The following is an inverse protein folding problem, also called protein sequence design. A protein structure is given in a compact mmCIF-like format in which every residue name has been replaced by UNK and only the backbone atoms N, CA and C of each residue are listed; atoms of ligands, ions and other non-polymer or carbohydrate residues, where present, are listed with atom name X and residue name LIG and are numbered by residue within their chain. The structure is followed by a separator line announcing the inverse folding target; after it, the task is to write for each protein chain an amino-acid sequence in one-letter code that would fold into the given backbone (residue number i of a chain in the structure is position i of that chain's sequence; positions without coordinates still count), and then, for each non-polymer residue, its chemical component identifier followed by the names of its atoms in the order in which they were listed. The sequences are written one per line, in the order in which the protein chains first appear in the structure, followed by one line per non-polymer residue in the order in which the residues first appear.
data_IF_963225794505
#
_entry.id   IF_963225794505
#
_cell.length_a   1.000
_cell.length_b   1.000
_cell.length_c   1.000
_cell.angle_alpha   90.00
_cell.angle_beta   90.00
_cell.angle_gamma   90.00
#
_symmetry.space_group_name_H-M   'P 1'
#
loop_
_entity.id
_entity.type
_entity.pdbx_description
1 polymer ?
#
# COMPACT_ATOMS: atom_id res chain seq x y z
N UNK A 1 14.77 -13.31 24.87
CA UNK A 1 14.23 -12.65 23.69
C UNK A 1 14.89 -10.99 24.04
N UNK A 2 15.47 -10.68 22.68
CA UNK A 2 16.13 -9.36 22.83
C UNK A 2 14.70 -8.45 23.17
N UNK A 3 15.03 -7.07 23.43
CA UNK A 3 13.96 -5.88 23.63
C UNK A 3 14.83 -4.48 22.77
N UNK A 4 13.42 -4.42 21.65
CA UNK A 4 14.86 -2.94 21.11
C UNK A 4 13.48 -1.54 21.51
N UNK A 5 14.11 -0.72 21.52
CA UNK A 5 12.75 0.37 21.60
C UNK A 5 13.13 1.70 20.28
N UNK A 6 12.49 1.88 19.54
CA UNK A 6 12.93 2.69 18.72
C UNK A 6 11.97 4.04 18.89
N UNK A 7 12.22 5.55 18.48
CA UNK A 7 11.24 6.54 18.57
C UNK A 7 11.31 6.90 16.88
N UNK A 8 10.25 7.18 16.76
CA UNK A 8 10.38 7.68 15.40
C UNK A 8 8.94 8.91 15.40
N UNK A 9 9.23 9.70 14.54
CA UNK A 9 8.00 10.85 14.36
C UNK A 9 6.97 10.37 13.70
N UNK A 10 6.79 9.63 12.79
CA UNK A 10 5.98 8.75 12.03
C UNK A 10 6.33 7.32 11.67
N UNK A 11 5.63 6.52 12.47
CA UNK A 11 5.36 5.20 12.09
C UNK A 11 4.16 4.47 11.09
N UNK A 12 5.18 3.98 10.08
CA UNK A 12 4.13 3.25 8.19
C UNK A 12 4.04 1.57 8.57
N UNK A 13 2.87 0.95 8.89
CA UNK A 13 2.76 -0.14 9.08
C UNK A 13 2.80 -0.90 8.09
N UNK A 14 3.63 -1.62 6.97
CA UNK A 14 3.16 -2.02 6.01
C UNK A 14 4.03 -1.65 4.73
N UNK A 15 4.60 -1.99 4.56
CA UNK A 15 5.96 -1.84 2.45
C UNK A 15 5.40 -1.87 1.48
N UNK A 16 3.93 -2.05 1.33
CA UNK A 16 3.40 -2.24 0.04
C UNK A 16 3.15 -0.89 -0.14
N UNK A 17 2.27 -0.59 -1.50
CA UNK A 17 2.48 0.27 -2.48
C UNK A 17 1.81 1.85 -1.52
N UNK A 18 0.98 1.71 -0.87
CA UNK A 18 0.53 2.68 -0.08
C UNK A 18 1.28 3.20 1.05
N UNK A 19 2.05 2.40 1.92
CA UNK A 19 3.56 2.31 2.42
C UNK A 19 4.57 3.08 1.61
N UNK A 20 4.70 2.57 0.45
CA UNK A 20 6.11 2.83 0.19
C UNK A 20 5.41 4.33 -0.49
N UNK A 21 4.20 4.78 -1.23
CA UNK A 21 4.25 6.27 -0.83
C UNK A 21 3.83 7.02 -0.44
N UNK A 22 3.44 6.83 1.00
CA UNK A 22 3.76 7.82 2.43
C UNK A 22 4.87 7.84 2.42
N UNK A 23 6.29 6.92 2.45
CA UNK A 23 7.32 7.00 2.81
C UNK A 23 8.19 8.12 1.46
N UNK A 24 7.56 7.44 0.48
CA UNK A 24 8.43 8.81 -0.73
C UNK A 24 7.86 10.46 -0.29
N UNK A 25 6.65 10.43 0.00
CA UNK A 25 5.83 11.99 0.34
C UNK A 25 6.37 12.39 1.32
N UNK A 26 6.50 11.74 2.81
CA UNK A 26 6.91 12.40 3.73
C UNK A 26 8.67 12.64 4.20
N UNK A 27 9.26 11.63 3.43
CA UNK A 27 10.63 11.76 3.05
C UNK A 27 11.02 12.98 2.47
N UNK A 28 10.34 14.09 1.71
CA UNK A 28 10.46 14.67 1.25
C UNK A 28 10.20 16.04 2.14
N UNK A 29 9.53 15.90 3.36
CA UNK A 29 9.72 16.51 5.24
C UNK A 29 11.06 16.31 5.83
N UNK A 30 12.18 17.31 5.28
CA UNK A 30 13.68 16.56 5.82
C UNK A 30 13.55 16.63 7.59
N UNK A 31 12.63 17.34 8.22
CA UNK A 31 12.62 17.79 9.60
C UNK A 31 11.73 16.62 10.33
N UNK A 32 11.40 15.40 9.89
CA UNK A 32 10.77 14.27 10.06
C UNK A 32 11.65 12.95 9.95
N UNK A 33 11.69 12.25 11.29
CA UNK A 33 12.06 11.37 10.99
C UNK A 33 11.29 10.09 11.20
N UNK A 34 11.10 9.13 9.98
CA UNK A 34 9.77 7.92 8.98
C UNK A 34 10.37 6.49 9.10
N UNK A 35 10.15 5.68 9.97
CA UNK A 35 9.67 4.89 9.96
C UNK A 35 9.12 3.56 8.92
N UNK A 36 9.15 3.10 8.08
CA UNK A 36 8.37 2.03 7.66
C UNK A 36 8.80 0.20 8.15
N UNK A 37 7.83 0.01 9.15
CA UNK A 37 7.62 -1.82 9.03
C UNK A 37 7.04 -2.48 7.92
N UNK A 38 7.73 -3.57 7.98
CA UNK A 38 7.52 -4.32 6.81
C UNK A 38 7.92 -5.93 7.34
N UNK A 39 6.62 -6.62 7.32
CA UNK A 39 6.65 -8.34 7.95
C UNK A 39 7.22 -8.64 6.91
N UNK A 40 7.67 -8.92 5.59
CA UNK A 40 8.27 -9.52 4.69
C UNK A 40 9.27 -8.51 4.29
N UNK A 41 9.49 -8.24 2.95
CA UNK A 41 10.39 -7.20 2.58
C UNK A 41 9.80 -6.67 1.91
N UNK A 42 10.02 -5.08 1.82
CA UNK A 42 9.61 -4.08 0.89
C UNK A 42 9.81 -4.14 -0.39
N UNK A 43 10.93 -4.95 -1.15
CA UNK A 43 11.11 -4.46 -2.21
C UNK A 43 10.23 -5.56 -3.21
N UNK A 44 9.60 -6.80 -2.19
CA UNK A 44 8.39 -7.82 -2.48
C UNK A 44 7.65 -8.14 -1.82
N UNK A 45 7.43 -7.12 -1.30
CA UNK A 45 5.55 -6.96 -0.28
C UNK A 45 4.72 -6.26 -1.30
N UNK A 46 3.04 -6.97 -0.96
CA UNK A 46 2.29 -6.57 -1.51
C UNK A 46 1.78 -6.60 -2.84
N UNK A 47 0.20 -6.24 -3.24
CA UNK A 47 -0.55 -6.55 -4.22
C UNK A 47 0.60 -6.67 -5.62
N UNK A 48 1.39 -5.48 -5.95
CA UNK A 48 2.12 -4.85 -6.84
C UNK A 48 3.46 -6.06 -7.00
N UNK A 49 3.79 -6.77 -6.02
CA UNK A 49 5.12 -7.66 -6.23
C UNK A 49 5.25 -8.51 -7.50
N UNK A 50 3.98 -8.99 -7.71
CA UNK A 50 3.89 -10.24 -8.94
C UNK A 50 4.22 -9.24 -9.79
N UNK A 51 4.11 -7.83 -10.31
CA UNK A 51 3.95 -6.94 -11.49
C UNK A 51 2.55 -6.84 -12.22
N UNK A 52 2.50 -5.93 -12.75
CA UNK A 52 0.61 -5.70 -13.33
C UNK A 52 1.51 -5.32 -14.44
N UNK A 53 0.57 -5.60 -15.60
CA UNK A 53 0.33 -4.87 -17.37
C UNK A 53 -0.72 -3.62 -17.29
N UNK A 54 -1.24 -3.53 -16.46
CA UNK A 54 -2.42 -2.58 -16.45
C UNK A 54 -2.37 -1.37 -14.91
N UNK A 55 -2.41 -0.70 -14.98
CA UNK A 55 -2.97 0.50 -13.88
C UNK A 55 -4.24 1.10 -14.28
N UNK A 56 -5.12 0.99 -13.02
CA UNK A 56 -6.14 1.88 -12.62
C UNK A 56 -5.91 3.16 -12.09
N UNK A 57 -5.02 3.71 -12.31
CA UNK A 57 -4.42 4.91 -12.01
C UNK A 57 -4.68 6.13 -12.57
N UNK A 58 -5.34 6.32 -13.41
CA UNK A 58 -5.59 7.46 -14.69
C UNK A 58 -6.80 7.70 -15.60
N UNK A 59 -7.17 8.66 -15.54
CA UNK A 59 -8.38 9.07 -15.64
C UNK A 59 -8.39 9.42 -17.23
N UNK A 60 -8.45 8.94 -18.10
CA UNK A 60 -8.39 9.26 -19.48
C UNK A 60 -9.26 10.11 -20.17
N UNK A 61 -8.75 10.90 -21.35
CA UNK A 61 -9.50 12.11 -21.67
C UNK A 61 -10.74 11.63 -22.39
N UNK A 62 -11.62 12.61 -21.79
CA UNK A 62 -12.75 12.71 -21.94
C UNK A 62 -13.82 12.72 -21.04
N UNK A 63 -13.26 11.61 -19.95
CA UNK A 63 -13.66 10.91 -18.49
C UNK A 63 -13.51 12.17 -17.75
N UNK A 64 -14.02 12.23 -16.28
CA UNK A 64 -13.95 13.16 -15.38
C UNK A 64 -13.83 11.93 -14.39
N UNK A 65 -13.05 12.41 -13.41
CA UNK A 65 -13.16 11.75 -11.51
C UNK A 65 -14.41 10.93 -10.89
N UNK A 66 -15.57 11.48 -11.59
CA UNK A 66 -16.70 11.05 -11.27
C UNK A 66 -17.11 9.46 -11.58
N UNK A 67 -16.53 9.41 -13.02
CA UNK A 67 -16.80 8.27 -14.06
C UNK A 67 -16.60 7.11 -13.13
N UNK A 68 -14.96 7.20 -12.54
CA UNK A 68 -14.27 6.56 -11.65
C UNK A 68 -15.34 5.63 -10.52
N UNK A 69 -16.12 6.63 -9.85
CA UNK A 69 -16.79 6.56 -8.27
C UNK A 69 -17.94 5.43 -8.66
N UNK A 70 -18.34 6.04 -10.38
CA UNK A 70 -19.86 5.67 -10.56
C UNK A 70 -19.54 4.20 -11.07
N UNK A 71 -18.38 4.14 -11.46
CA UNK A 71 -17.79 2.74 -12.13
C UNK A 71 -17.48 1.98 -10.67
N UNK A 72 -16.89 1.96 -9.81
CA UNK A 72 -16.56 1.38 -8.58
C UNK A 72 -17.70 1.00 -8.16
N UNK A 73 -18.70 1.97 -7.72
CA UNK A 73 -20.30 1.99 -7.15
C UNK A 73 -20.86 0.36 -7.95
N UNK A 74 -21.44 1.07 -9.24
CA UNK A 74 -21.90 0.18 -9.90
C UNK A 74 -21.19 -1.45 -9.81
N UNK A 75 -19.43 -1.65 -9.65
CA UNK A 75 -19.07 -2.94 -8.91
C UNK A 75 -19.01 -3.55 -7.78
N UNK A 76 -19.02 -2.82 -7.12
CA UNK A 76 -19.35 -3.01 -5.68
C UNK A 76 -20.58 -3.26 -4.97
N UNK A 77 -22.04 -3.42 -6.17
CA UNK A 77 -23.23 -3.23 -5.66
C UNK A 77 -23.51 -2.31 -4.99
N UNK A 78 -23.38 -0.99 -5.15
CA UNK A 78 -23.31 0.29 -3.85
C UNK A 78 -22.67 0.21 -2.80
N UNK A 79 -21.90 -0.34 -2.63
CA UNK A 79 -20.99 -0.79 -0.82
C UNK A 79 -19.54 -0.01 -0.96
N UNK A 80 -19.97 1.48 -1.29
CA UNK A 80 -18.50 1.89 -1.56
C UNK A 80 -18.44 3.47 -0.54
N UNK A 81 -17.54 4.36 -0.29
CA UNK A 81 -17.23 5.46 0.06
C UNK A 81 -17.39 6.14 -1.15
N UNK A 82 -18.29 7.05 -1.70
CA UNK A 82 -18.15 8.01 -2.75
C UNK A 82 -17.40 8.90 -2.51
N UNK A 83 -17.71 9.50 -1.25
CA UNK A 83 -16.56 10.76 -1.37
C UNK A 83 -14.75 10.19 -0.83
N UNK A 84 -14.34 9.11 -0.16
CA UNK A 84 -13.42 8.59 -0.40
C UNK A 84 -13.01 8.49 -1.59
N UNK A 85 -13.57 7.38 -2.82
CA UNK A 85 -13.20 7.49 -3.82
C UNK A 85 -13.30 8.86 -4.73
N UNK A 86 -14.12 9.69 -4.45
CA UNK A 86 -13.98 10.94 -5.53
C UNK A 86 -12.64 11.69 -4.83
N UNK A 87 -12.48 11.93 -3.48
CA UNK A 87 -10.82 12.40 -3.52
C UNK A 87 -9.66 11.69 -3.96
N UNK A 88 -9.95 10.02 -3.82
CA UNK A 88 -8.58 9.75 -4.56
C UNK A 88 -8.97 9.65 -5.96
N UNK A 89 -10.08 9.55 -7.07
CA UNK A 89 -9.15 9.71 -8.17
C UNK A 89 -9.70 11.07 -9.01
N UNK A 90 -9.31 12.30 -7.78
CA UNK A 90 -9.27 13.80 -8.46
C UNK A 90 -7.59 13.60 -8.64
N UNK A 91 -6.78 12.73 -7.41
CA UNK A 91 -5.43 12.43 -7.73
C UNK A 91 -4.92 11.34 -8.73
N UNK A 92 -5.80 10.24 -9.28
CA UNK A 92 -5.22 9.37 -10.32
C UNK A 92 -4.17 9.66 -11.24
N UNK A 93 -4.40 10.87 -11.72
CA UNK A 93 -3.47 11.79 -13.28
C UNK A 93 -2.00 11.72 -12.49
N UNK A 94 -2.22 12.52 -11.29
CA UNK A 94 -1.16 13.05 -10.85
C UNK A 94 -0.33 12.16 -9.90
N UNK A 95 -0.71 10.58 -9.84
CA UNK A 95 -0.05 9.73 -8.68
C UNK A 95 0.75 8.78 -10.09
N UNK A 96 -0.34 8.89 -11.43
CA UNK A 96 0.76 8.05 -12.48
C UNK A 96 1.73 8.96 -12.88
N UNK A 97 1.66 10.12 -13.08
CA UNK A 97 2.81 11.36 -13.11
C UNK A 97 4.01 10.96 -12.21
N UNK A 98 3.94 11.05 -10.96
CA UNK A 98 4.90 10.41 -9.90
C UNK A 98 5.16 9.40 -10.72
N UNK A 99 4.61 8.31 -10.69
CA UNK A 99 5.34 6.94 -10.72
C UNK A 99 6.10 6.86 -12.77
N UNK A 100 5.44 7.39 -13.18
CA UNK A 100 5.72 7.69 -14.63
C UNK A 100 7.86 8.59 -14.37
N UNK A 101 7.47 9.48 -13.65
CA UNK A 101 8.88 10.38 -13.12
C UNK A 101 10.12 9.15 -12.45
N UNK A 102 9.72 8.38 -11.46
CA UNK A 102 9.94 7.28 -11.14
C UNK A 102 11.04 6.23 -11.76
N UNK A 103 10.16 6.07 -13.12
CA UNK A 103 10.91 5.26 -13.89
C UNK A 103 9.89 4.15 -14.31
N UNK A 104 8.91 4.29 -13.46
CA UNK A 104 7.48 3.20 -14.45
C UNK A 104 7.38 3.48 -16.11
N UNK A 105 7.81 2.39 -16.92
CA UNK A 105 7.36 2.48 -18.32
C UNK A 105 5.95 2.25 -18.35
N UNK A 106 5.22 3.51 -18.55
CA UNK A 106 4.19 3.99 -19.59
C UNK A 106 3.28 3.43 -20.83
N UNK A 107 2.98 2.99 -21.67
CA UNK A 107 3.24 3.03 -22.83
C UNK A 107 2.71 3.68 -23.85
N UNK A 108 3.06 4.65 -24.54
CA UNK A 108 2.66 5.47 -25.15
C UNK A 108 2.17 5.60 -26.69
N UNK A 109 1.24 5.89 -27.55
CA UNK A 109 0.97 5.22 -29.05
C UNK A 109 2.01 7.21 -29.64
N UNK A 110 1.62 6.98 -31.05
CA UNK A 110 2.61 7.67 -31.91
C UNK A 110 2.43 8.78 -31.45
N UNK A 111 1.27 9.45 -30.85
CA UNK A 111 0.90 10.86 -30.42
C UNK A 111 1.42 11.47 -29.03
N UNK A 112 2.23 10.24 -28.62
CA UNK A 112 2.43 10.31 -27.41
C UNK A 112 1.32 10.21 -25.90
N UNK A 113 0.56 10.00 -26.98
CA UNK A 113 -0.58 9.58 -25.54
C UNK A 113 -0.50 8.39 -24.48
N UNK A 114 -0.92 7.76 -23.66
CA UNK A 114 -1.65 7.16 -22.99
C UNK A 114 -2.38 5.92 -24.01
N UNK A 115 -1.78 4.43 -23.84
CA UNK A 115 -2.13 3.40 -24.23
C UNK A 115 -3.42 3.13 -23.66
N UNK A 116 -4.69 3.81 -23.78
CA UNK A 116 -5.92 2.59 -23.02
C UNK A 116 -5.94 1.33 -22.80
N UNK A 117 -6.49 0.68 -21.57
CA UNK A 117 -6.98 -0.60 -21.66
C UNK A 117 -8.38 -0.80 -21.19
N UNK A 118 -9.33 -0.72 -22.52
CA UNK A 118 -10.55 -0.84 -22.11
C UNK A 118 -10.77 0.55 -21.53
N UNK A 119 -11.83 0.75 -20.24
CA UNK A 119 -12.39 2.42 -20.65
C UNK A 119 -12.05 2.71 -19.06
N UNK A 120 -11.04 2.71 -18.42
CA UNK A 120 -10.33 2.76 -16.98
C UNK A 120 -9.22 2.68 -16.91
N UNK A 121 -8.28 1.70 -18.06
CA UNK A 121 -7.03 1.32 -17.31
C UNK A 121 -6.23 1.71 -18.20
N UNK A 122 -4.66 2.30 -18.11
CA UNK A 122 -3.51 2.62 -19.09
C UNK A 122 -2.63 1.17 -18.96
N UNK A 123 -1.80 1.05 -20.17
CA UNK A 123 -1.25 -0.13 -20.46
C UNK A 123 0.48 0.07 -19.90
N UNK A 124 1.11 -0.39 -19.34
CA UNK A 124 2.49 -0.48 -18.33
C UNK A 124 3.15 -1.57 -18.46
N UNK A 125 4.99 -1.28 -18.72
CA UNK A 125 5.17 -2.01 -18.07
C UNK A 125 5.71 -2.56 -16.55
N UNK A 126 4.99 -2.98 -15.78
CA UNK A 126 4.93 -3.03 -14.74
C UNK A 126 5.35 -4.36 -13.81
N UNK A 127 6.99 -5.31 -14.49
CA UNK A 127 7.14 -6.12 -13.78
C UNK A 127 8.35 -6.03 -12.32
N UNK A 128 8.16 -4.21 -13.04
CA UNK A 128 9.06 -4.08 -11.39
C UNK A 128 9.00 -2.55 -10.85
N UNK A 129 7.25 -2.39 -10.72
CA UNK A 129 6.87 -1.52 -10.16
C UNK A 129 7.13 -1.17 -8.61
N UNK A 130 6.67 -2.74 -8.13
CA UNK A 130 7.35 -2.51 -6.60
C UNK A 130 8.58 -2.31 -6.72
N UNK A 131 9.81 -2.39 -7.00
CA UNK A 131 11.30 -2.68 -6.73
C UNK A 131 11.41 -0.79 -7.23
N UNK A 132 10.49 -0.27 -8.06
CA UNK A 132 10.85 1.03 -8.30
C UNK A 132 10.55 2.23 -7.28
N UNK A 133 9.24 1.53 -6.58
CA UNK A 133 8.67 2.37 -5.31
C UNK A 133 9.73 2.06 -4.10
N UNK A 134 10.23 0.67 -4.04
CA UNK A 134 10.90 0.53 -2.98
C UNK A 134 12.46 0.77 -3.13
N UNK A 135 12.86 1.29 -4.20
CA UNK A 135 14.44 2.15 -4.63
C UNK A 135 14.12 3.41 -3.75
N UNK A 136 12.73 3.77 -4.52
CA UNK A 136 12.28 5.40 -4.18
C UNK A 136 12.21 5.94 -2.84
N UNK A 137 11.97 5.27 -2.17
CA UNK A 137 11.93 5.32 -0.60
C UNK A 137 13.06 5.15 0.08
N UNK A 138 13.74 3.84 -0.63
CA UNK A 138 15.50 4.23 0.33
C UNK A 138 16.64 5.04 -0.38
N UNK A 139 16.22 5.72 -1.49
CA UNK A 139 16.94 7.43 -1.80
C UNK A 139 16.51 8.68 -0.74
N UNK A 140 15.08 8.53 0.13
CA UNK A 140 14.94 9.23 0.99
C UNK A 140 16.01 9.15 2.36
N UNK A 141 16.71 10.22 2.87
CA UNK A 141 17.85 9.79 3.89
C UNK A 141 17.28 9.86 5.45
N UNK A 142 15.62 10.85 5.45
CA UNK A 142 14.95 10.42 6.44
C UNK A 142 13.75 9.55 6.60
N UNK A 143 14.04 8.55 6.26
CA UNK A 143 13.37 6.65 5.95
C UNK A 143 14.05 5.88 6.08
N UNK A 144 13.84 5.31 7.38
CA UNK A 144 14.15 4.49 7.14
C UNK A 144 13.07 2.77 7.04
N UNK A 145 13.59 1.82 6.49
CA UNK A 145 12.79 0.47 6.92
C UNK A 145 13.14 -0.48 7.16
N UNK A 146 12.45 -1.24 8.43
CA UNK A 146 12.83 -2.19 8.75
C UNK A 146 11.95 -3.83 7.94
N UNK A 147 12.54 -4.24 7.75
CA UNK A 147 12.05 -5.94 6.93
C UNK A 147 11.78 -6.94 8.17
N UNK A 148 11.09 -7.84 7.80
CA UNK A 148 10.75 -9.03 8.45
C UNK A 148 10.03 -8.74 10.05
N UNK A 149 9.67 -7.15 10.46
CA UNK A 149 8.75 -7.07 11.59
C UNK A 149 7.31 -7.17 11.47
N UNK A 150 6.98 -8.18 12.15
CA UNK A 150 5.70 -8.41 12.31
C UNK A 150 4.60 -7.35 13.61
N UNK A 151 4.11 -6.13 12.98
CA UNK A 151 3.47 -5.48 14.25
C UNK A 151 2.15 -6.40 14.58
N UNK A 152 1.92 -6.49 15.93
CA UNK A 152 0.90 -7.16 16.72
C UNK A 152 -0.22 -6.56 17.91
N UNK A 153 0.16 -5.33 18.42
CA UNK A 153 -0.74 -4.30 18.82
C UNK A 153 -0.01 -2.74 18.74
N UNK A 154 -1.07 -1.79 19.08
CA UNK A 154 -1.28 -0.27 19.03
C UNK A 154 -0.20 -0.39 20.37
N UNK A 155 0.23 0.49 20.86
CA UNK A 155 0.68 1.63 22.46
C UNK A 155 -0.40 2.42 22.41
N UNK A 156 -1.51 2.44 23.42
CA UNK A 156 -2.59 3.12 23.64
C UNK A 156 -2.63 4.18 24.43
N UNK A 157 -2.25 5.21 24.42
CA UNK A 157 -2.30 5.86 26.09
C UNK A 157 -3.12 7.07 26.03
N UNK A 158 -4.42 7.32 27.04
CA UNK A 158 -5.20 8.53 27.05
C UNK A 158 -6.05 8.06 26.01
N UNK A 159 -6.23 7.20 25.29
CA UNK A 159 -6.94 7.01 23.63
C UNK A 159 -6.61 7.81 22.89
N UNK A 160 -5.27 7.66 22.71
CA UNK A 160 -4.28 8.32 21.77
C UNK A 160 -3.25 7.26 21.48
N UNK A 161 -2.97 7.08 19.94
CA UNK A 161 -2.02 5.73 19.57
C UNK A 161 -0.54 6.57 19.67
N UNK A 162 -0.06 5.78 20.27
CA UNK A 162 1.74 6.27 20.38
C UNK A 162 2.29 5.53 19.76
N UNK A 163 2.10 4.59 19.34
CA UNK A 163 3.29 3.70 18.74
C UNK A 163 2.55 2.35 18.52
N UNK A 164 3.65 1.21 18.56
CA UNK A 164 3.05 -0.11 18.33
C UNK A 164 4.11 -1.25 18.47
N UNK A 165 3.51 -2.10 19.06
CA UNK A 165 4.41 -3.82 19.61
C UNK A 165 4.62 -4.50 18.39
N UNK A 166 5.48 -5.30 17.94
CA UNK A 166 5.96 -5.99 17.33
C UNK A 166 7.33 -6.92 17.11
N UNK A 167 7.29 -8.13 16.58
CA UNK A 167 8.69 -8.91 16.59
C UNK A 167 8.99 -8.97 15.45
N UNK A 168 10.34 -9.23 15.01
CA UNK A 168 10.83 -9.81 14.04
C UNK A 168 10.62 -11.45 13.91
N UNK A 169 10.42 -11.90 12.61
CA UNK A 169 9.92 -13.08 12.09
C UNK A 169 10.73 -14.16 12.15
N UNK A 170 12.03 -13.69 12.20
CA UNK A 170 13.57 -14.68 11.71
C UNK A 170 13.71 -14.58 13.17
N UNK A 171 13.66 -13.48 13.65
CA UNK A 171 14.80 -13.46 15.59
C UNK A 171 13.94 -13.39 16.52
N UNK A 172 14.43 -13.64 17.64
CA UNK A 172 13.60 -13.68 19.07
C UNK A 172 14.19 -11.95 19.19
N UNK A 173 13.33 -11.03 18.68
CA UNK A 173 13.54 -9.72 18.67
C UNK A 173 12.27 -9.56 18.92
N UNK A 174 11.90 -8.32 19.77
CA UNK A 174 10.49 -7.69 20.31
C UNK A 174 10.70 -6.53 20.21
N UNK A 175 10.04 -5.73 19.11
CA UNK A 175 10.11 -4.39 19.16
C UNK A 175 9.16 -3.50 19.69
N UNK A 176 9.21 -2.15 20.56
CA UNK A 176 8.45 -1.23 21.25
C UNK A 176 9.19 -0.33 20.19
N UNK A 177 7.37 0.56 19.56
CA UNK A 177 8.45 1.71 19.06
C UNK A 177 6.97 2.87 19.05
N UNK A 178 7.70 4.00 19.47
CA UNK A 178 7.01 5.00 20.03
C UNK A 178 6.87 5.60 18.48
N UNK A 179 5.66 6.78 18.62
CA UNK A 179 5.83 6.98 17.29
C UNK A 179 4.82 8.83 17.82
N UNK A 180 4.73 9.78 17.26
CA UNK A 180 4.05 10.96 17.09
C UNK A 180 2.48 10.83 16.24
N UNK A 181 2.88 10.09 14.82
CA UNK A 181 1.50 9.85 14.76
C UNK A 181 1.81 7.92 13.82
N UNK A 182 1.07 7.14 13.42
CA UNK A 182 0.88 5.86 13.01
C UNK A 182 0.05 5.40 12.05
N UNK A 183 0.96 5.53 10.76
CA UNK A 183 -0.18 5.63 9.00
C UNK A 183 -0.25 3.53 8.87
N UNK A 184 -1.54 2.94 8.88
CA UNK A 184 -1.57 1.54 8.89
C UNK A 184 -1.85 1.51 7.18
N UNK A 185 -0.79 0.87 6.70
CA UNK A 185 -0.57 0.41 5.20
C UNK A 185 -1.02 -0.82 4.88
N UNK A 186 -1.24 -1.86 5.62
CA UNK A 186 -1.50 -3.47 5.58
C UNK A 186 -2.09 -4.05 4.48
N UNK A 187 -2.75 -2.97 3.55
CA UNK A 187 -3.64 -3.71 2.79
C UNK A 187 -5.19 -3.77 3.03
N UNK A 188 -5.46 -4.85 1.87
CA UNK A 188 -7.19 -4.91 1.99
C UNK A 188 -7.19 -6.66 2.91
N UNK A 189 -8.34 -7.16 3.28
CA UNK A 189 -8.78 -8.55 4.14
C UNK A 189 -9.00 -9.20 3.45
N UNK A 190 -7.89 -9.69 2.07
CA UNK A 190 -7.72 -10.50 1.79
C UNK A 190 -7.64 -12.18 2.55
N UNK A 191 -6.87 -12.19 3.66
CA UNK A 191 -6.76 -13.40 4.30
C UNK A 191 -8.17 -13.86 5.48
N UNK A 192 -8.90 -12.55 5.35
CA UNK A 192 -9.66 -12.67 6.78
C UNK A 192 -10.92 -13.69 6.24
N UNK A 193 -11.01 -14.33 4.76
CA UNK A 193 -12.40 -15.46 4.31
C UNK A 193 -11.72 -16.43 4.09
N UNK A 194 -12.44 -17.38 4.04
CA UNK A 194 -12.10 -18.79 3.67
C UNK A 194 -11.90 -18.98 2.11
N UNK A 195 -11.20 -19.37 1.15
CA UNK A 195 -11.33 -19.77 -0.24
C UNK A 195 -12.83 -20.24 -0.84
N UNK A 196 -13.52 -20.90 -0.13
CA UNK A 196 -14.67 -20.72 -0.10
C UNK A 196 -16.04 -20.43 -0.49
N UNK A 197 -15.28 -18.99 -0.07
CA UNK A 197 -16.72 -18.29 0.34
C UNK A 197 -17.61 -17.32 -0.81
N UNK A 198 -18.68 -18.19 -0.97
CA UNK A 198 -19.60 -17.84 -2.12
C UNK A 198 -19.20 -15.83 -2.65
N UNK A 199 -19.78 -15.58 -1.42
CA UNK A 199 -19.44 -13.70 -1.57
C UNK A 199 -17.71 -13.59 -2.53
N UNK A 200 -17.42 -14.57 -2.02
CA UNK A 200 -15.35 -14.10 -2.65
C UNK A 200 -14.98 -14.91 -3.69
N UNK A 201 -15.71 -14.15 -4.91
CA UNK A 201 -14.94 -14.85 -5.47
C UNK A 201 -13.43 -14.33 -6.06
N UNK A 202 -12.49 -15.38 -6.37
CA UNK A 202 -11.14 -15.10 -6.91
C UNK A 202 -10.99 -14.27 -8.18
N UNK A 203 -11.94 -14.41 -8.74
CA UNK A 203 -12.10 -13.19 -9.91
C UNK A 203 -12.47 -11.60 -9.91
N UNK A 204 -12.90 -11.59 -8.69
CA UNK A 204 -13.65 -10.12 -8.46
C UNK A 204 -13.20 -9.31 -7.85
N UNK A 205 -11.67 -9.84 -7.10
CA UNK A 205 -11.14 -8.90 -6.06
C UNK A 205 -9.68 -8.93 -6.58
N UNK A 206 -9.31 -8.97 -7.85
CA UNK A 206 -7.93 -9.35 -8.69
C UNK A 206 -6.75 -9.71 -7.79
N UNK A 207 -7.45 -10.57 -6.77
CA UNK A 207 -6.32 -11.18 -5.89
C UNK A 207 -5.70 -12.44 -6.56
N UNK A 208 -4.04 -11.95 -6.76
CA UNK A 208 -3.04 -13.11 -7.50
C UNK A 208 -2.78 -14.03 -6.61
N UNK A 209 -2.60 -15.19 -6.80
CA UNK A 209 -2.38 -16.63 -6.47
C UNK A 209 -0.96 -16.31 -5.41
N UNK A 210 -0.03 -15.29 -5.93
CA UNK A 210 0.70 -14.79 -5.04
C UNK A 210 0.73 -14.29 -3.52
N UNK A 211 -0.49 -13.68 -3.31
CA UNK A 211 -0.79 -13.83 -1.28
C UNK A 211 -1.27 -15.33 -1.24
N UNK A 212 -0.79 -16.46 -1.10
CA UNK A 212 -1.46 -17.71 -1.14
C UNK A 212 -0.19 -17.98 0.31
N UNK A 213 -0.08 -17.04 1.32
CA UNK A 213 0.39 -17.53 2.74
C UNK A 213 -1.25 -16.57 3.41
N UNK A 214 -2.16 -16.92 3.92
CA UNK A 214 -3.41 -16.42 4.23
C UNK A 214 -2.83 -16.29 5.96
N UNK A 215 -2.28 -16.82 6.43
CA UNK A 215 -2.34 -17.45 8.05
C UNK A 215 -1.90 -15.96 8.87
N UNK A 216 -0.89 -15.34 8.37
CA UNK A 216 -0.16 -14.44 9.22
C UNK A 216 -0.84 -12.80 8.63
N UNK A 217 -1.52 -12.58 8.09
CA UNK A 217 -1.82 -11.06 7.59
C UNK A 217 -2.94 -10.73 8.52
N UNK A 218 -3.36 -10.90 9.30
CA UNK A 218 -4.63 -10.78 9.72
C UNK A 218 -4.76 -11.24 11.55
N UNK A 219 -3.80 -12.29 12.02
CA UNK A 219 -3.80 -12.66 13.17
C UNK A 219 -2.94 -11.12 14.07
N UNK A 220 -2.32 -10.63 13.29
CA UNK A 220 -1.92 -9.50 13.88
C UNK A 220 -2.71 -8.10 14.15
N UNK A 221 -3.80 -7.99 13.59
CA UNK A 221 -4.78 -7.38 13.40
C UNK A 221 -5.89 -7.51 14.40
N UNK A 222 -6.27 -8.54 15.18
CA UNK A 222 -7.21 -9.20 16.18
C UNK A 222 -7.34 -8.10 17.09
N UNK A 223 -7.45 -6.54 17.33
CA UNK A 223 -7.93 -5.83 18.48
C UNK A 223 -8.63 -6.21 19.23
N UNK A 224 -8.37 -6.95 20.26
CA UNK A 224 -9.01 -7.66 21.41
C UNK A 224 -10.08 -6.29 21.91
N UNK A 225 -11.28 -6.47 21.51
CA UNK A 225 -12.35 -5.85 22.52
C UNK A 225 -12.31 -6.18 23.70
#
# INVERSE_FOLDING_TARGET
MENRIIDTDVLIIGGGTAGCFAGITLGKKKDLDVLIVEKANIVRSGCLAAGVNAINAYITKGRVPQDYVDYCKKDADGIVRDDLLLSMSERLNHVTKIMEDLGLVILKDENGEYVARGNRNIKINGENIKSILADAVKKQDNVAVINHLNITDFIVENNEIKGAYGFDVNDAVFYEINAMAVLVATGGAAGLYRPNNPGFSRQKCGIHRSIQEPDMQWESMRVRR
#
